data_IF_771873725157
#
_entry.id   IF_771873725157
#
_cell.length_a   1.000
_cell.length_b   1.000
_cell.length_c   1.000
_cell.angle_alpha   90.00
_cell.angle_beta   90.00
_cell.angle_gamma   90.00
#
_symmetry.space_group_name_H-M   'P 1'
#
loop_
_entity.id
_entity.type
_entity.pdbx_description
1 polymer ?
#
# COMPACT_ATOMS: atom_id res chain seq x y z
N UNK A 1 -4.04 -25.65 -8.53
CA UNK A 1 -3.57 -24.60 -7.31
C UNK A 1 -3.04 -23.11 -7.17
N UNK A 2 -1.85 -23.30 -7.63
CA UNK A 2 -1.21 -22.20 -7.92
C UNK A 2 -1.82 -20.81 -8.26
N UNK A 3 -3.14 -21.07 -8.71
CA UNK A 3 -4.29 -19.42 -9.67
C UNK A 3 -4.95 -19.24 -8.50
N UNK A 4 -5.24 -20.34 -7.65
CA UNK A 4 -5.93 -20.11 -5.91
C UNK A 4 -5.12 -19.16 -5.19
N UNK A 5 -3.78 -19.87 -4.96
CA UNK A 5 -3.30 -18.96 -4.14
C UNK A 5 -2.73 -16.91 -4.65
N UNK A 6 -2.19 -17.13 -6.24
CA UNK A 6 -2.45 -16.08 -6.36
C UNK A 6 -3.52 -14.77 -6.45
N UNK A 7 -4.62 -15.20 -6.71
CA UNK A 7 -5.85 -14.65 -6.54
C UNK A 7 -6.30 -14.41 -4.97
N UNK A 8 -5.97 -15.07 -3.98
CA UNK A 8 -5.85 -14.63 -2.67
C UNK A 8 -5.09 -13.72 -2.01
N UNK A 9 -3.60 -14.09 -2.71
CA UNK A 9 -2.66 -12.69 -2.42
C UNK A 9 -2.52 -11.65 -2.60
N UNK A 10 -3.55 -11.58 -3.96
CA UNK A 10 -3.73 -10.24 -4.50
C UNK A 10 -5.15 -9.74 -3.83
N UNK A 11 -5.87 -10.42 -3.50
CA UNK A 11 -7.42 -10.10 -2.83
C UNK A 11 -6.91 -9.47 -1.18
N UNK A 12 -5.66 -10.03 -0.45
CA UNK A 12 -5.26 -9.37 0.55
C UNK A 12 -4.76 -8.10 0.36
N UNK A 13 -3.66 -8.20 -0.56
CA UNK A 13 -3.21 -6.63 -0.98
C UNK A 13 -4.39 -5.66 -1.37
N UNK A 14 -5.29 -5.94 -2.01
CA UNK A 14 -6.38 -5.38 -2.89
C UNK A 14 -7.19 -4.46 -1.13
N UNK A 15 -7.36 -5.22 -0.37
CA UNK A 15 -8.60 -5.37 0.76
C UNK A 15 -7.89 -4.40 1.65
N UNK A 16 -6.29 -4.51 1.83
CA UNK A 16 -5.36 -3.55 2.75
C UNK A 16 -5.43 -2.27 2.36
N UNK A 17 -5.33 -2.46 0.88
CA UNK A 17 -5.09 -1.13 0.36
C UNK A 17 -6.25 -0.21 0.21
N UNK A 18 -7.33 -0.56 0.46
CA UNK A 18 -8.51 -0.49 0.48
C UNK A 18 -9.02 -0.18 1.85
N UNK A 19 -9.07 -0.73 2.91
CA UNK A 19 -8.68 -0.54 4.00
C UNK A 19 -7.99 0.80 4.42
N UNK A 20 -6.92 1.11 4.05
CA UNK A 20 -5.89 2.16 4.08
C UNK A 20 -6.40 3.38 3.25
N UNK A 21 -7.15 3.06 2.17
CA UNK A 21 -7.94 4.31 1.81
C UNK A 21 -8.76 4.86 2.58
N UNK A 22 -9.99 4.01 3.14
CA UNK A 22 -10.63 4.38 4.21
C UNK A 22 -10.31 4.91 5.23
N UNK A 23 -9.30 4.39 5.92
CA UNK A 23 -8.41 5.16 7.11
C UNK A 23 -8.01 6.36 6.77
N UNK A 24 -7.20 6.61 5.56
CA UNK A 24 -6.77 8.23 5.48
C UNK A 24 -8.08 9.13 5.53
N UNK A 25 -9.32 8.56 4.50
CA UNK A 25 -10.71 9.64 3.90
C UNK A 25 -11.59 9.69 5.95
N UNK A 26 -10.85 8.80 6.44
CA UNK A 26 -11.81 9.23 7.91
C UNK A 26 -11.28 10.06 8.98
N UNK A 27 -9.85 10.46 8.68
CA UNK A 27 -9.39 11.23 8.79
C UNK A 27 -9.44 13.13 8.23
N UNK A 28 -10.53 12.87 7.07
CA UNK A 28 -11.33 14.15 7.15
C UNK A 28 -12.31 14.21 8.07
N UNK A 29 -13.01 13.25 8.73
CA UNK A 29 -14.41 13.33 9.20
C UNK A 29 -13.47 13.49 11.36
N UNK A 30 -13.16 12.96 11.59
CA UNK A 30 -12.35 12.37 12.79
C UNK A 30 -11.14 13.75 13.09
N UNK A 31 -10.82 14.92 12.18
CA UNK A 31 -9.98 15.72 12.27
C UNK A 31 -8.26 15.71 12.31
N UNK A 32 -7.77 16.20 13.30
CA UNK A 32 -6.24 16.42 13.94
C UNK A 32 -5.87 15.31 14.40
N UNK A 33 -6.34 14.88 15.34
CA UNK A 33 -6.00 13.71 15.84
C UNK A 33 -5.81 12.27 14.98
N UNK A 34 -6.62 12.38 14.03
CA UNK A 34 -6.21 11.20 13.15
C UNK A 34 -5.43 11.74 12.51
N UNK A 35 -4.91 12.37 11.88
CA UNK A 35 -3.41 12.62 11.10
C UNK A 35 -2.40 12.08 11.45
N UNK A 36 -2.17 12.78 13.75
CA UNK A 36 -1.01 12.61 14.09
C UNK A 36 -1.06 11.09 14.44
N UNK A 37 -2.31 10.08 14.47
CA UNK A 37 -2.47 8.83 14.83
C UNK A 37 -1.83 8.10 13.66
N UNK A 38 -2.38 8.35 12.14
CA UNK A 38 -1.68 8.15 11.31
C UNK A 38 0.05 8.44 10.69
N UNK A 39 0.62 9.02 11.87
CA UNK A 39 1.71 9.98 12.29
C UNK A 39 2.31 10.20 10.76
N UNK A 40 1.04 11.22 10.53
CA UNK A 40 1.36 12.60 8.99
C UNK A 40 2.39 13.39 9.72
N UNK A 41 2.91 14.30 8.59
CA UNK A 41 3.70 15.15 8.86
C UNK A 41 3.28 16.37 9.79
N UNK A 42 4.02 17.48 10.17
CA UNK A 42 3.84 18.32 11.44
C UNK A 42 3.00 19.34 10.71
N UNK A 43 3.34 19.37 8.97
CA UNK A 43 2.24 20.57 8.30
C UNK A 43 0.94 20.36 7.87
N UNK A 44 1.11 18.36 7.29
CA UNK A 44 -0.44 18.23 7.82
C UNK A 44 -1.10 18.43 9.16
N UNK A 45 -0.81 18.08 10.21
CA UNK A 45 -1.65 18.18 10.87
C UNK A 45 -1.41 19.38 11.50
N UNK A 46 -0.64 20.58 11.42
CA UNK A 46 -1.29 22.12 11.32
C UNK A 46 -2.20 22.57 10.48
N UNK A 47 -2.10 22.30 9.48
CA UNK A 47 -2.54 22.40 8.08
C UNK A 47 -4.59 21.81 8.82
N UNK A 48 -4.91 20.79 9.22
CA UNK A 48 -5.87 20.57 9.90
C UNK A 48 -6.13 20.56 10.85
N UNK A 49 -5.63 21.16 11.87
CA UNK A 49 -5.52 22.25 13.17
C UNK A 49 -6.36 23.81 12.85
N UNK A 50 -5.47 23.99 11.66
CA UNK A 50 -6.02 25.85 10.97
C UNK A 50 -6.89 25.57 9.88
N UNK A 51 -7.72 24.33 10.09
CA UNK A 51 -9.26 24.25 9.07
C UNK A 51 -8.51 24.80 7.36
N UNK A 52 -7.34 24.20 7.08
CA UNK A 52 -6.82 24.91 5.87
C UNK A 52 -7.04 23.61 4.88
N UNK A 53 -6.99 23.94 3.48
CA UNK A 53 -7.45 22.81 2.48
C UNK A 53 -6.22 21.51 2.16
N UNK A 54 -5.41 22.19 2.98
CA UNK A 54 -3.96 21.21 2.37
C UNK A 54 -4.46 19.66 3.31
N UNK A 55 -4.35 19.80 4.41
CA UNK A 55 -4.50 18.39 4.65
C UNK A 55 -5.97 17.73 4.19
N UNK A 56 -6.98 17.81 3.84
CA UNK A 56 -8.29 17.04 2.73
C UNK A 56 -7.62 16.86 1.77
N UNK A 57 -7.38 18.16 0.94
CA UNK A 57 -7.07 17.70 -0.51
C UNK A 57 -5.49 16.61 -0.36
N UNK A 58 -4.56 16.45 0.18
CA UNK A 58 -3.43 15.86 0.51
C UNK A 58 -4.30 14.37 0.65
N UNK A 59 -5.18 14.01 1.67
CA UNK A 59 -5.72 12.92 1.82
C UNK A 59 -6.92 12.38 0.76
N UNK A 60 -7.29 13.11 0.13
CA UNK A 60 -7.71 12.55 -1.00
C UNK A 60 -7.19 12.14 -1.94
N UNK A 61 -6.14 12.54 -2.47
CA UNK A 61 -4.95 12.39 -3.31
C UNK A 61 -4.10 11.24 -2.87
N UNK A 62 -3.90 10.70 -1.61
CA UNK A 62 -3.46 10.03 -0.96
C UNK A 62 -4.34 8.38 -0.89
N UNK A 63 -5.78 8.66 -0.65
CA UNK A 63 -6.84 7.62 -0.47
C UNK A 63 -6.94 6.84 -2.14
N UNK A 64 -6.86 8.22 -3.15
CA UNK A 64 -6.69 7.56 -4.20
C UNK A 64 -6.04 6.92 -4.80
N UNK A 65 -4.87 7.52 -4.98
CA UNK A 65 -3.36 6.60 -5.15
C UNK A 65 -3.62 4.47 -4.35
N UNK A 66 -4.07 4.75 -3.62
CA UNK A 66 -4.41 3.30 -2.37
C UNK A 66 -5.25 2.86 -3.18
N UNK A 67 -6.43 3.71 -3.52
CA UNK A 67 -7.95 2.51 -4.46
C UNK A 67 -7.41 2.62 -5.44
N UNK A 68 -5.81 3.06 -6.51
CA UNK A 68 -5.68 2.69 -7.76
C UNK A 68 -4.80 1.39 -7.49
N UNK A 69 -3.94 1.52 -6.18
CA UNK A 69 -3.55 0.67 -6.04
C UNK A 69 -4.19 -0.77 -6.36
N UNK A 70 -5.21 -0.46 -5.37
CA UNK A 70 -5.81 -2.03 -4.97
C UNK A 70 -6.79 -2.97 -6.12
N UNK A 71 -7.15 -1.42 -7.33
CA UNK A 71 -8.22 -1.97 -8.45
C UNK A 71 -6.64 -2.69 -9.60
N UNK A 72 -5.70 -2.18 -9.31
CA UNK A 72 -4.12 -2.79 -10.41
C UNK A 72 -3.71 -4.48 -9.24
N UNK A 73 -4.47 -4.72 -8.02
CA UNK A 73 -4.56 -6.04 -7.56
C UNK A 73 -5.40 -6.86 -8.01
N UNK A 74 -6.81 -5.77 -8.00
CA UNK A 74 -7.79 -6.50 -8.86
C UNK A 74 -7.75 -7.44 -9.87
N UNK A 75 -7.27 -6.30 -10.91
CA UNK A 75 -7.16 -6.99 -12.26
C UNK A 75 -6.03 -7.71 -12.45
N UNK A 76 -4.93 -7.89 -11.87
CA UNK A 76 -4.13 -8.99 -11.17
C UNK A 76 -4.78 -10.15 -10.96
N UNK A 77 -6.02 -10.07 -10.20
CA UNK A 77 -6.74 -11.60 -10.05
C UNK A 77 -7.73 -11.87 -11.15
N UNK A 78 -7.43 -11.21 -11.85
CA UNK A 78 -8.60 -10.91 -13.25
C UNK A 78 -10.47 -11.26 -12.79
N UNK A 79 -10.36 -10.36 -11.92
CA UNK A 79 -11.36 -9.85 -11.42
C UNK A 79 -12.29 -8.80 -11.80
N UNK A 80 -11.24 -8.00 -12.45
CA UNK A 80 -11.62 -6.75 -13.06
C UNK A 80 -11.60 -6.45 -14.30
N UNK A 81 -11.71 -5.51 -15.29
CA UNK A 81 -11.00 -5.09 -16.40
C UNK A 81 -9.35 -5.01 -16.42
N UNK A 82 -8.51 -5.75 -17.21
CA UNK A 82 -7.63 -5.28 -16.96
C UNK A 82 -7.03 -4.37 -18.06
N UNK A 83 -6.41 -3.33 -16.73
CA UNK A 83 -5.60 -2.21 -16.43
C UNK A 83 -4.70 -2.35 -18.14
N UNK A 84 -4.27 -1.20 -18.32
CA UNK A 84 -3.25 -0.86 -19.25
C UNK A 84 -2.07 -0.54 -18.38
N UNK A 85 -0.64 -1.40 -18.72
CA UNK A 85 0.37 -1.48 -18.63
C UNK A 85 0.24 -2.37 -17.13
N UNK A 86 -0.77 -3.71 -16.75
CA UNK A 86 -0.84 -4.13 -15.86
C UNK A 86 0.15 -4.78 -15.01
N UNK A 87 1.33 -5.68 -15.85
CA UNK A 87 2.73 -5.76 -15.33
C UNK A 87 3.37 -4.82 -14.88
N UNK A 88 4.15 -3.84 -15.09
CA UNK A 88 4.44 -2.32 -14.98
C UNK A 88 3.87 -2.21 -13.79
N UNK A 89 2.78 -2.02 -14.07
CA UNK A 89 2.14 -1.67 -12.61
C UNK A 89 2.08 -2.27 -11.24
N UNK A 90 1.99 -3.68 -11.40
CA UNK A 90 1.97 -3.94 -10.18
C UNK A 90 3.51 -4.32 -9.73
N UNK A 91 4.32 -4.66 -10.83
CA UNK A 91 5.85 -4.66 -10.36
C UNK A 91 6.12 -3.27 -9.39
N UNK A 92 6.14 -2.01 -10.09
CA UNK A 92 6.38 -1.05 -9.49
C UNK A 92 5.73 -0.47 -8.13
N UNK A 93 4.36 -1.00 -8.31
CA UNK A 93 3.74 -1.32 -6.34
C UNK A 93 4.38 -2.04 -6.03
N UNK A 94 4.78 -3.21 -6.47
CA UNK A 94 5.68 -4.00 -5.82
C UNK A 94 6.97 -3.93 -4.86
N UNK A 95 7.58 -2.77 -5.88
CA UNK A 95 9.16 -2.32 -5.51
C UNK A 95 8.93 -1.56 -4.30
N UNK A 96 7.71 -0.13 -5.12
CA UNK A 96 7.77 0.32 -3.55
C UNK A 96 7.33 0.32 -2.35
N UNK A 97 6.43 -0.61 -2.52
CA UNK A 97 5.64 -1.09 -1.22
C UNK A 97 7.09 -1.74 -0.34
N UNK A 98 7.95 -2.44 -1.25
CA UNK A 98 8.87 -3.53 -0.48
C UNK A 98 9.82 -2.43 -0.14
N UNK A 99 10.31 -1.67 -1.09
CA UNK A 99 11.05 0.11 -0.53
C UNK A 99 11.05 0.26 0.57
N UNK A 100 9.65 0.59 0.81
CA UNK A 100 8.97 1.18 2.45
C UNK A 100 8.79 0.19 3.32
N UNK A 101 9.06 -0.72 3.32
CA UNK A 101 9.04 -1.75 4.27
C UNK A 101 10.49 -2.39 4.49
N UNK A 102 11.58 -2.06 3.69
CA UNK A 102 13.21 -1.91 4.12
C UNK A 102 13.37 -1.37 4.99
N UNK A 103 13.47 0.14 4.64
CA UNK A 103 13.39 0.93 5.25
C UNK A 103 13.50 1.34 6.59
N UNK A 104 12.51 1.32 7.60
CA UNK A 104 12.26 1.30 8.54
C UNK A 104 13.10 -0.23 9.37
N UNK A 105 13.12 -1.45 8.47
CA UNK A 105 13.87 -2.63 9.03
C UNK A 105 15.75 -2.00 9.19
N UNK A 106 15.89 -1.46 7.90
CA UNK A 106 17.74 -1.22 8.02
C UNK A 106 17.99 -0.13 9.07
N UNK A 107 17.15 1.19 9.08
CA UNK A 107 17.02 2.49 9.89
C UNK A 107 17.48 1.32 11.34
N UNK A 108 16.34 0.27 11.68
CA UNK A 108 16.31 -0.32 12.70
C UNK A 108 17.52 -0.73 13.18
N UNK A 109 18.00 -1.68 12.22
CA UNK A 109 19.37 -2.69 12.41
C UNK A 109 20.85 -1.14 12.74
N UNK A 110 20.61 -0.20 11.91
CA UNK A 110 21.39 0.75 12.07
C UNK A 110 21.22 1.63 13.55
N UNK A 111 19.76 1.85 13.94
CA UNK A 111 20.12 3.08 14.54
C UNK A 111 18.69 2.65 15.68
N UNK A 112 18.58 1.35 16.22
CA UNK A 112 17.28 0.93 17.42
C UNK A 112 16.65 2.02 17.93
N UNK A 113 17.71 3.06 18.28
CA UNK A 113 16.86 4.33 19.43
C UNK A 113 15.90 5.35 18.25
N UNK A 114 16.17 5.04 17.20
CA UNK A 114 15.45 6.01 16.39
C UNK A 114 14.01 5.55 15.30
N UNK A 115 14.03 4.17 15.65
CA UNK A 115 12.77 3.25 14.73
C UNK A 115 11.62 2.88 16.29
N UNK A 116 10.53 3.45 16.08
CA UNK A 116 9.40 3.38 16.99
C UNK A 116 9.16 1.57 16.81
N UNK A 117 8.55 0.84 17.47
CA UNK A 117 8.20 -0.28 17.39
C UNK A 117 6.70 -0.06 16.28
N UNK A 118 6.01 1.00 16.53
CA UNK A 118 4.62 1.18 15.52
C UNK A 118 5.33 1.53 13.64
N UNK A 119 6.51 2.17 13.50
CA UNK A 119 7.21 2.48 12.69
C UNK A 119 7.62 0.96 11.88
N UNK A 120 8.40 0.08 12.83
CA UNK A 120 9.19 -0.96 12.25
C UNK A 120 7.53 -1.83 11.92
N UNK A 121 6.53 -1.81 12.65
CA UNK A 121 5.27 -2.88 12.45
C UNK A 121 4.63 -2.21 10.74
N UNK A 122 4.81 -0.93 10.73
CA UNK A 122 4.09 -0.55 9.17
C UNK A 122 4.89 -0.69 8.28
N UNK A 123 6.47 -0.90 8.65
CA UNK A 123 6.95 -1.49 7.91
C UNK A 123 6.80 -2.85 7.58
N UNK A 124 6.76 -3.93 8.42
CA UNK A 124 6.74 -5.11 8.14
C UNK A 124 5.35 -5.48 7.41
N UNK A 125 4.30 -4.75 7.36
CA UNK A 125 3.01 -4.38 6.88
C UNK A 125 3.10 -4.48 5.37
N UNK A 126 4.14 -2.82 5.15
CA UNK A 126 4.38 -2.51 3.54
C UNK A 126 5.00 -3.71 2.94
N UNK A 127 5.75 -4.22 3.77
CA UNK A 127 6.61 -5.41 2.83
C UNK A 127 6.24 -6.77 2.74
N UNK A 128 5.36 -7.13 3.90
CA UNK A 128 3.89 -8.31 3.43
C UNK A 128 3.49 -7.84 2.06
N UNK A 129 2.66 -7.03 2.21
CA UNK A 129 1.97 -6.31 0.71
C UNK A 129 2.49 -6.46 0.00
N UNK A 130 3.70 -5.80 -0.66
CA UNK A 130 5.12 -5.71 -1.42
C UNK A 130 5.04 -7.00 -2.14
N UNK A 131 5.25 -8.12 -1.10
CA UNK A 131 5.13 -9.54 -1.53
C UNK A 131 3.92 -9.88 -2.12
N UNK A 132 2.74 -9.83 -1.40
CA UNK A 132 1.15 -10.54 -2.14
C UNK A 132 1.68 -10.14 -3.25
N UNK A 133 1.64 -8.72 -3.62
CA UNK A 133 1.45 -8.24 -5.29
C UNK A 133 2.38 -8.83 -5.96
N UNK A 134 3.59 -9.01 -5.15
CA UNK A 134 4.96 -9.80 -6.37
C UNK A 134 4.69 -11.19 -6.36
N UNK A 135 4.28 -11.88 -5.12
CA UNK A 135 4.13 -13.38 -5.84
C UNK A 135 2.93 -13.84 -6.13
N UNK A 136 1.92 -12.94 -5.77
CA UNK A 136 0.04 -13.19 -6.18
C UNK A 136 0.15 -12.70 -8.12
N UNK A 137 1.14 -11.87 -8.51
CA UNK A 137 0.64 -11.20 -10.20
C UNK A 137 1.54 -12.83 -10.74
N UNK A 138 3.23 -13.14 -10.21
CA UNK A 138 3.72 -14.04 -10.36
C UNK A 138 3.11 -15.60 -10.72
N UNK A 139 2.39 -16.25 -10.15
CA UNK A 139 1.58 -16.89 -9.47
C UNK A 139 0.59 -17.39 -10.38
N UNK A 140 -0.30 -15.74 -11.15
CA UNK A 140 -1.26 -15.53 -11.85
C UNK A 140 -0.91 -15.19 -13.38
N UNK A 141 0.22 -15.27 -13.79
CA UNK A 141 0.95 -15.08 -14.69
C UNK A 141 1.70 -16.38 -15.41
N UNK A 142 1.16 -17.25 -16.02
CA UNK A 142 1.09 -18.42 -17.15
C UNK A 142 2.84 -18.45 -17.03
N UNK A 143 3.64 -19.71 -16.72
CA UNK A 143 4.86 -19.79 -16.54
C UNK A 143 5.14 -20.28 -18.06
N UNK A 144 5.84 -19.01 -18.97
CA UNK A 144 6.21 -18.99 -20.39
C UNK A 144 7.08 -20.12 -20.29
N UNK A 145 7.90 -21.37 -19.81
CA UNK A 145 8.58 -22.00 -19.42
C UNK A 145 8.11 -23.19 -19.58
N UNK A 146 7.32 -23.85 -20.34
CA UNK A 146 7.03 -25.13 -20.67
C UNK A 146 6.90 -24.88 -22.60
N UNK A 147 8.28 -25.70 -22.80
CA UNK A 147 9.07 -25.56 -23.97
C UNK A 147 7.72 -26.84 -24.64
N UNK A 148 7.02 -26.95 -25.43
CA UNK A 148 6.05 -27.47 -26.23
C UNK A 148 6.49 -28.56 -26.74
#
# INVERSE_FOLDING_TARGET
MRNKIGVVLLLLAASIAILTAVAHLSCIFLGAQCYEAQMAPLIIVQSAQAGTLLAPLATVVIAAIFILLGCYALSGARLIKQLPLLSVGIYTISAVCITRGILPIQLWFRHPNKVTAMVLAIGLAWLFVGLCYLLGYKAMKPNRLQPK
#
